data_IF_699117697808
#
_entry.id   IF_699117697808
#
_cell.length_a   1.000
_cell.length_b   1.000
_cell.length_c   1.000
_cell.angle_alpha   90.00
_cell.angle_beta   90.00
_cell.angle_gamma   90.00
#
_symmetry.space_group_name_H-M   'P 1'
#
loop_
_entity.id
_entity.type
_entity.pdbx_description
1 polymer ?
#
# COMPACT_ATOMS: atom_id res chain seq x y z
N UNK A 1 -0.35 11.00 25.92
CA UNK A 1 -1.65 10.24 25.24
C UNK A 1 -0.93 8.61 24.85
N UNK A 2 -0.80 7.58 25.08
CA UNK A 2 -0.46 6.31 24.43
C UNK A 2 -1.24 6.38 22.78
N UNK A 3 -0.01 6.45 22.07
CA UNK A 3 -0.19 6.54 20.54
C UNK A 3 -0.67 4.75 20.22
N UNK A 4 -2.04 4.51 20.12
CA UNK A 4 -2.41 3.26 19.67
C UNK A 4 -2.03 3.13 18.27
N UNK A 5 -1.01 1.94 18.06
CA UNK A 5 -0.65 1.31 16.89
C UNK A 5 -2.21 0.72 15.60
N UNK A 6 -2.38 0.76 14.69
CA UNK A 6 -3.31 0.09 13.95
C UNK A 6 -2.53 -1.68 14.16
N UNK A 7 -4.05 -2.42 14.27
CA UNK A 7 -4.04 -3.80 14.48
C UNK A 7 -4.88 -4.42 13.32
N UNK A 8 -4.03 -5.81 12.73
CA UNK A 8 -4.82 -6.66 11.65
C UNK A 8 -5.77 -7.22 12.55
N UNK A 9 -6.52 -7.61 11.70
CA UNK A 9 -8.08 -8.00 13.01
C UNK A 9 -8.00 -9.31 11.80
N UNK A 10 -8.50 -10.56 12.35
CA UNK A 10 -9.12 -11.83 11.42
C UNK A 10 -10.61 -12.34 12.17
N UNK A 11 -11.00 -11.81 12.85
CA UNK A 11 -12.28 -11.37 13.28
C UNK A 11 -13.37 -11.33 12.50
N UNK A 12 -13.13 -10.33 11.42
CA UNK A 12 -14.16 -9.45 10.74
C UNK A 12 -14.30 -10.17 9.25
N UNK A 13 -13.37 -11.14 8.96
CA UNK A 13 -13.68 -11.76 7.73
C UNK A 13 -13.83 -13.31 7.59
N UNK A 14 -14.69 -14.13 6.97
CA UNK A 14 -15.04 -15.45 6.98
C UNK A 14 -15.09 -16.10 5.60
N UNK A 15 -14.67 -16.83 5.38
CA UNK A 15 -14.22 -17.90 4.13
C UNK A 15 -15.78 -19.02 4.33
N UNK A 16 -16.29 -19.41 4.02
CA UNK A 16 -17.02 -20.34 3.68
C UNK A 16 -16.96 -20.96 2.73
N UNK A 17 -16.41 -22.48 2.75
CA UNK A 17 -16.12 -23.52 1.60
C UNK A 17 -17.07 -24.97 2.15
N UNK A 18 -16.96 -25.58 1.17
CA UNK A 18 -17.55 -26.97 1.26
C UNK A 18 -16.53 -27.96 2.02
N UNK A 19 -17.12 -28.80 3.05
CA UNK A 19 -16.22 -29.41 4.04
C UNK A 19 -14.17 -30.07 3.21
N UNK A 20 -13.62 -30.37 4.09
CA UNK A 20 -12.24 -29.50 4.48
C UNK A 20 -11.58 -29.93 2.55
N UNK A 21 -11.42 -29.21 1.46
CA UNK A 21 -10.71 -29.53 0.54
C UNK A 21 -9.16 -29.45 0.51
N UNK A 22 -8.89 -30.85 0.56
CA UNK A 22 -7.14 -30.78 0.76
C UNK A 22 -6.32 -30.24 -0.22
N UNK A 23 -6.91 -30.15 -1.44
CA UNK A 23 -6.11 -29.30 -2.49
C UNK A 23 -5.74 -27.78 -2.27
N UNK A 24 -6.71 -27.19 -1.69
CA UNK A 24 -6.62 -25.89 -1.56
C UNK A 24 -5.82 -25.62 0.16
N UNK A 25 -6.06 -26.25 1.21
CA UNK A 25 -5.83 -26.09 2.56
C UNK A 25 -4.20 -25.54 2.69
N UNK A 26 -3.76 -25.67 1.66
CA UNK A 26 -2.40 -25.08 1.53
C UNK A 26 -2.42 -23.29 1.36
N UNK A 27 -3.09 -23.42 0.58
CA UNK A 27 -2.93 -21.65 -0.36
C UNK A 27 -4.62 -20.80 0.70
N UNK A 28 -4.78 -21.64 1.57
CA UNK A 28 -5.91 -20.55 2.25
C UNK A 28 -5.31 -21.00 4.06
N UNK A 29 -4.46 -21.10 4.18
CA UNK A 29 -3.60 -21.37 5.83
C UNK A 29 -3.31 -20.07 6.35
N UNK A 30 -3.48 -19.01 5.25
CA UNK A 30 -2.82 -17.37 5.53
C UNK A 30 -4.08 -16.69 5.33
N UNK A 31 -5.06 -17.24 5.19
CA UNK A 31 -6.77 -15.96 4.86
C UNK A 31 -6.43 -15.36 6.42
N UNK A 32 -6.63 -14.27 6.20
CA UNK A 32 -7.23 -13.03 7.16
C UNK A 32 -8.26 -13.03 7.71
N UNK A 33 -8.67 -14.37 8.39
CA UNK A 33 -10.51 -14.32 8.70
C UNK A 33 -10.29 -16.24 9.09
N UNK A 34 -11.58 -16.36 9.50
CA UNK A 34 -12.13 -17.53 9.69
C UNK A 34 -12.46 -17.92 8.49
N UNK A 35 -11.69 -19.76 8.32
CA UNK A 35 -12.71 -20.96 7.53
C UNK A 35 -13.52 -21.25 7.96
N UNK A 36 -14.95 -22.09 7.46
CA UNK A 36 -15.94 -22.58 8.46
C UNK A 36 -16.56 -23.37 7.07
N UNK A 37 -16.66 -24.90 7.43
CA UNK A 37 -17.65 -25.03 6.72
C UNK A 37 -19.35 -25.06 5.88
N UNK A 38 -19.54 -25.21 5.24
CA UNK A 38 -20.33 -24.30 4.53
C UNK A 38 -21.85 -25.34 5.55
N UNK A 39 -21.50 -26.70 5.96
CA UNK A 39 -22.53 -27.37 6.80
C UNK A 39 -22.40 -26.22 8.22
N UNK A 40 -21.71 -25.73 8.41
CA UNK A 40 -21.66 -25.03 10.31
C UNK A 40 -22.40 -23.61 9.66
N UNK A 41 -22.28 -23.04 8.42
CA UNK A 41 -22.64 -21.58 8.20
C UNK A 41 -24.51 -21.19 8.58
N UNK A 42 -25.28 -22.22 8.73
CA UNK A 42 -26.68 -22.12 9.11
C UNK A 42 -26.39 -21.46 10.80
N UNK A 43 -25.69 -22.73 11.82
CA UNK A 43 -25.74 -22.58 13.01
C UNK A 43 -24.47 -21.40 13.55
N UNK A 44 -23.78 -20.28 12.14
CA UNK A 44 -23.25 -19.57 12.76
C UNK A 44 -23.36 -17.89 12.13
N UNK A 45 -24.95 -17.66 11.90
CA UNK A 45 -25.51 -17.00 11.06
C UNK A 45 -25.68 -15.51 11.76
N UNK A 46 -25.74 -15.52 13.05
CA UNK A 46 -25.94 -14.45 14.12
C UNK A 46 -23.99 -14.46 14.56
N UNK A 47 -23.20 -15.06 13.60
CA UNK A 47 -21.69 -14.64 14.20
C UNK A 47 -21.13 -13.48 12.81
N UNK A 48 -21.89 -13.28 11.85
CA UNK A 48 -21.44 -12.80 10.30
C UNK A 48 -21.95 -11.60 10.54
N UNK A 49 -22.91 -11.06 11.50
CA UNK A 49 -23.10 -9.67 11.83
C UNK A 49 -21.69 -8.37 11.53
N UNK A 50 -21.61 -8.02 10.58
CA UNK A 50 -21.26 -6.72 10.48
C UNK A 50 -19.60 -7.28 10.11
N UNK A 51 -19.55 -8.41 9.37
CA UNK A 51 -18.42 -9.02 8.48
C UNK A 51 -18.24 -9.46 7.38
N UNK A 52 -17.13 -9.28 6.42
CA UNK A 52 -16.85 -9.50 5.02
C UNK A 52 -17.28 -11.02 5.07
N UNK A 53 -18.24 -11.92 4.33
CA UNK A 53 -18.46 -13.05 4.10
C UNK A 53 -17.95 -13.20 2.47
N UNK A 54 -17.06 -14.30 2.46
CA UNK A 54 -16.82 -15.06 1.58
C UNK A 54 -17.22 -16.08 1.33
N UNK A 55 -18.15 -16.66 0.17
CA UNK A 55 -18.44 -17.60 -0.43
C UNK A 55 -17.59 -18.65 -1.38
N UNK A 56 -17.00 -19.30 -1.10
CA UNK A 56 -16.59 -20.54 -1.57
C UNK A 56 -17.53 -21.80 -1.50
N UNK A 57 -17.61 -23.02 -2.43
CA UNK A 57 -17.74 -24.20 -2.20
C UNK A 57 -19.64 -24.16 -3.28
N UNK A 58 -20.50 -24.78 -3.19
CA UNK A 58 -21.72 -25.10 -3.70
C UNK A 58 -22.94 -23.95 -3.55
N UNK A 59 -22.91 -22.49 -3.99
CA UNK A 59 -23.36 -21.42 -3.96
C UNK A 59 -25.09 -21.72 -3.67
N UNK A 60 -26.00 -22.57 -4.81
CA UNK A 60 -26.74 -22.73 -5.19
C UNK A 60 -27.17 -23.40 -3.68
N UNK A 61 -26.56 -24.00 -3.04
CA UNK A 61 -27.03 -24.26 -1.68
C UNK A 61 -27.48 -23.25 -0.32
N UNK A 62 -26.29 -22.13 -0.85
CA UNK A 62 -26.64 -20.97 -0.27
C UNK A 62 -27.96 -20.14 0.14
N UNK A 63 -28.76 -20.19 -1.84
CA UNK A 63 -29.51 -19.29 -2.03
C UNK A 63 -30.63 -18.98 -0.88
N UNK A 64 -30.91 -20.28 0.02
CA UNK A 64 -32.18 -19.95 1.07
C UNK A 64 -31.56 -19.35 2.25
N UNK A 65 -30.19 -18.94 2.71
CA UNK A 65 -29.99 -18.20 3.84
C UNK A 65 -29.88 -16.98 3.77
N UNK A 66 -30.41 -16.51 5.00
CA UNK A 66 -30.28 -14.75 4.98
C UNK A 66 -29.19 -14.77 5.31
N UNK A 67 -28.29 -14.21 4.47
CA UNK A 67 -26.87 -13.70 4.76
C UNK A 67 -27.39 -11.72 5.41
N UNK A 68 -28.06 -11.80 5.13
CA UNK A 68 -28.51 -9.76 5.44
C UNK A 68 -27.86 -9.14 6.59
N UNK A 69 -27.24 -9.86 7.41
CA UNK A 69 -26.48 -9.35 8.92
C UNK A 69 -25.18 -8.60 8.24
N UNK A 70 -24.53 -9.79 7.37
CA UNK A 70 -23.32 -9.74 7.03
C UNK A 70 -23.20 -8.35 6.29
N UNK A 71 -22.38 -7.55 6.45
CA UNK A 71 -21.54 -6.10 6.15
C UNK A 71 -21.64 -6.68 4.54
N UNK A 72 -20.87 -7.49 3.85
CA UNK A 72 -20.19 -7.54 2.46
C UNK A 72 -20.00 -8.79 2.53
N UNK A 73 -21.10 -9.35 1.60
CA UNK A 73 -20.85 -11.00 0.81
C UNK A 73 -20.60 -11.10 -0.20
N UNK A 74 -19.44 -12.12 -0.75
CA UNK A 74 -18.84 -12.16 -2.08
C UNK A 74 -18.46 -13.70 -2.50
N UNK A 75 -18.76 -14.07 -3.68
CA UNK A 75 -18.64 -14.99 -4.32
C UNK A 75 -17.56 -15.40 -4.76
N UNK A 76 -16.51 -16.23 -4.44
CA UNK A 76 -15.34 -16.50 -4.73
C UNK A 76 -14.72 -17.36 -5.98
N UNK A 77 -15.23 -16.46 -7.26
CA UNK A 77 -14.84 -17.43 -8.56
C UNK A 77 -14.38 -19.01 -8.83
N UNK A 78 -13.12 -18.97 -8.06
CA UNK A 78 -12.28 -20.65 -8.29
C UNK A 78 -12.72 -21.17 -7.52
N UNK A 79 -13.56 -20.87 -6.10
CA UNK A 79 -13.67 -21.60 -5.18
C UNK A 79 -15.12 -21.87 -4.90
N UNK A 80 -16.07 -21.13 -6.24
CA UNK A 80 -17.65 -21.69 -5.98
C UNK A 80 -17.91 -22.25 -7.14
N UNK A 81 -18.87 -22.77 -7.01
CA UNK A 81 -20.05 -23.96 -7.87
C UNK A 81 -21.32 -23.54 -8.03
N UNK A 82 -21.87 -23.43 -9.07
CA UNK A 82 -23.33 -23.04 -8.67
C UNK A 82 -23.40 -21.74 -8.86
N UNK A 83 -22.83 -20.97 -9.20
CA UNK A 83 -22.98 -19.39 -8.49
C UNK A 83 -23.93 -18.68 -9.96
N UNK A 84 -23.57 -19.48 -11.03
CA UNK A 84 -24.24 -18.86 -12.54
C UNK A 84 -25.91 -19.33 -12.21
N UNK A 85 -25.95 -20.37 -11.27
CA UNK A 85 -27.47 -20.96 -10.96
C UNK A 85 -28.26 -19.80 -9.82
N UNK A 86 -27.41 -19.33 -9.54
CA UNK A 86 -27.83 -18.89 -8.10
C UNK A 86 -27.98 -17.21 -7.96
N UNK A 87 -28.42 -17.01 -9.89
CA UNK A 87 -28.64 -15.26 -9.83
C UNK A 87 -27.40 -14.46 -9.60
N UNK A 88 -27.08 -13.16 -10.00
CA UNK A 88 -26.74 -12.14 -9.71
C UNK A 88 -26.53 -11.63 -8.13
N UNK A 89 -27.32 -12.48 -7.22
CA UNK A 89 -27.14 -11.67 -5.89
C UNK A 89 -26.05 -11.27 -5.38
N UNK A 90 -24.84 -11.86 -5.20
CA UNK A 90 -23.40 -11.07 -4.71
C UNK A 90 -22.65 -10.71 -5.98
N UNK A 91 -21.78 -10.08 -5.59
CA UNK A 91 -20.92 -9.78 -6.64
C UNK A 91 -19.56 -11.10 -6.44
N UNK A 92 -19.20 -11.69 -7.73
CA UNK A 92 -18.31 -12.72 -7.79
C UNK A 92 -16.73 -11.68 -8.16
N UNK A 93 -15.47 -12.51 -7.13
CA UNK A 93 -14.83 -11.94 -7.09
C UNK A 93 -13.50 -13.43 -7.66
N UNK A 94 -12.49 -12.83 -7.67
CA UNK A 94 -11.16 -13.97 -7.48
C UNK A 94 -10.64 -14.21 -6.64
N UNK A 95 -10.35 -15.29 -6.89
CA UNK A 95 -9.62 -16.16 -4.95
C UNK A 95 -8.29 -14.93 -4.90
N UNK A 96 -8.13 -14.24 -5.62
CA UNK A 96 -6.71 -13.17 -5.68
C UNK A 96 -7.28 -11.71 -4.52
N UNK A 97 -8.26 -11.42 -4.73
CA UNK A 97 -8.90 -11.07 -3.92
C UNK A 97 -8.85 -11.31 -2.04
N UNK A 98 -8.78 -12.43 -1.88
CA UNK A 98 -8.83 -12.70 -0.49
C UNK A 98 -7.73 -12.03 0.25
N UNK A 99 -8.00 -12.05 1.29
CA UNK A 99 -7.46 -11.31 1.90
C UNK A 99 -6.16 -12.23 2.54
N UNK A 100 -4.86 -12.44 2.64
CA UNK A 100 -3.95 -13.13 2.94
C UNK A 100 -3.13 -12.53 4.14
N UNK A 101 -2.67 -13.20 5.25
CA UNK A 101 -1.27 -12.71 5.85
C UNK A 101 -0.07 -12.60 5.60
N UNK A 102 0.39 -11.98 5.44
CA UNK A 102 1.60 -12.21 5.77
C UNK A 102 2.52 -11.70 6.87
N UNK A 103 2.64 -13.79 7.79
CA UNK A 103 3.38 -13.69 8.70
C UNK A 103 3.27 -12.54 9.71
N UNK A 104 2.19 -11.82 9.65
CA UNK A 104 2.01 -10.75 11.27
C UNK A 104 2.79 -9.33 10.57
N UNK A 105 2.78 -9.38 9.20
CA UNK A 105 3.88 -7.96 8.70
C UNK A 105 2.65 -7.00 8.05
N UNK A 106 1.08 -7.43 8.06
CA UNK A 106 0.36 -7.06 6.84
C UNK A 106 -0.78 -8.12 6.51
N UNK A 107 -1.39 -7.15 5.31
CA UNK A 107 -2.57 -8.43 5.10
C UNK A 107 -2.46 -7.77 3.28
N UNK A 108 -1.94 -9.24 2.36
CA UNK A 108 -1.93 -8.60 1.11
C UNK A 108 -2.78 -9.81 0.46
N UNK A 109 -3.56 -8.82 -0.87
CA UNK A 109 -4.24 -9.43 -1.97
C UNK A 109 -3.30 -9.13 -2.73
N UNK A 110 -3.53 -10.20 -3.65
CA UNK A 110 -2.90 -10.93 -5.15
C UNK A 110 -2.94 -10.07 -5.78
N UNK A 111 -4.34 -9.56 -6.75
CA UNK A 111 -4.57 -8.89 -7.32
C UNK A 111 -6.54 -8.37 -6.59
N UNK A 112 -6.08 -6.91 -6.52
CA UNK A 112 -7.26 -6.37 -5.48
C UNK A 112 -8.18 -5.37 -6.68
N UNK A 113 -7.24 -4.50 -7.90
CA UNK A 113 -7.35 -3.93 -8.67
C UNK A 113 -7.93 -4.72 -9.74
N UNK A 114 -9.27 -3.95 -10.62
CA UNK A 114 -9.78 -4.85 -11.62
C UNK A 114 -8.66 -4.72 -12.74
N UNK A 115 -8.04 -6.08 -13.32
CA UNK A 115 -6.70 -6.24 -14.02
C UNK A 115 -7.38 -5.78 -15.52
N UNK A 116 -8.25 -5.72 -16.00
CA UNK A 116 -9.25 -4.39 -17.33
C UNK A 116 -9.34 -3.48 -17.11
N UNK A 117 -9.22 -2.26 -15.98
CA UNK A 117 -8.80 -1.20 -15.49
C UNK A 117 -7.31 -0.87 -15.77
N UNK A 118 -6.94 -0.40 -17.00
CA UNK A 118 -5.55 0.48 -17.45
C UNK A 118 -4.86 1.49 -16.06
N UNK A 119 -5.32 0.77 -15.16
CA UNK A 119 -5.02 1.84 -14.09
C UNK A 119 -3.64 2.46 -14.20
N UNK A 120 -2.73 2.04 -14.96
CA UNK A 120 -1.10 2.78 -14.74
C UNK A 120 -1.19 3.44 -15.72
N UNK A 121 -1.98 3.22 -17.07
CA UNK A 121 -2.17 4.51 -17.86
C UNK A 121 -2.99 5.71 -17.57
N UNK A 122 -4.23 5.39 -17.01
CA UNK A 122 -5.18 6.37 -16.23
C UNK A 122 -4.27 7.22 -15.33
N UNK A 123 -3.64 6.78 -14.62
CA UNK A 123 -2.91 7.88 -13.47
C UNK A 123 -1.75 8.42 -14.51
N UNK A 124 -1.25 7.64 -14.92
CA UNK A 124 -0.48 8.31 -16.14
C UNK A 124 -0.75 9.45 -17.11
N UNK A 125 -2.01 9.66 -17.31
CA UNK A 125 -2.53 10.83 -18.35
C UNK A 125 -3.13 11.70 -17.04
N UNK A 126 -3.63 11.38 -16.12
CA UNK A 126 -4.51 12.43 -15.35
C UNK A 126 -3.45 13.25 -14.62
N UNK A 127 -1.90 12.63 -14.64
CA UNK A 127 -0.66 13.14 -13.80
C UNK A 127 0.59 13.34 -14.06
N UNK A 128 1.10 14.56 -14.06
CA UNK A 128 2.18 15.21 -15.34
C UNK A 128 3.66 14.55 -13.59
N UNK A 129 4.23 13.48 -13.67
CA UNK A 129 4.92 13.11 -12.89
C UNK A 129 6.66 13.83 -12.65
N UNK A 130 7.08 14.03 -11.97
CA UNK A 130 7.88 15.12 -11.06
C UNK A 130 9.63 14.72 -11.43
N UNK A 131 9.98 15.27 -12.01
CA UNK A 131 11.89 14.77 -11.37
C UNK A 131 12.37 14.43 -9.69
N UNK A 132 12.67 13.54 -9.32
CA UNK A 132 13.29 13.12 -8.03
C UNK A 132 15.00 13.61 -7.84
N UNK A 133 15.29 14.05 -6.65
CA UNK A 133 16.64 13.82 -6.32
C UNK A 133 17.14 12.34 -5.28
N UNK A 134 17.43 11.87 -5.27
CA UNK A 134 18.19 10.95 -4.05
C UNK A 134 19.19 11.56 -3.25
N UNK A 135 18.45 12.16 -1.87
CA UNK A 135 19.49 12.81 -0.96
C UNK A 135 20.01 13.62 -1.70
N UNK A 136 21.87 13.78 -1.19
CA UNK A 136 22.57 15.15 -1.36
C UNK A 136 23.46 14.85 -2.69
N UNK A 137 23.38 13.80 -3.58
CA UNK A 137 23.81 13.26 -4.66
C UNK A 137 23.51 14.29 -6.07
N UNK A 138 24.73 14.60 -6.40
CA UNK A 138 24.81 14.94 -7.62
C UNK A 138 24.13 14.64 -9.06
N UNK A 139 22.44 14.35 -8.98
CA UNK A 139 21.88 13.53 -10.40
C UNK A 139 20.52 13.47 -10.16
N UNK A 140 19.94 13.68 -10.71
CA UNK A 140 18.39 13.14 -10.68
C UNK A 140 17.78 11.50 -10.96
N UNK A 141 17.46 11.13 -9.79
CA UNK A 141 16.75 9.55 -9.79
C UNK A 141 16.29 8.64 -10.78
N UNK A 142 16.75 7.48 -11.35
CA UNK A 142 16.00 6.67 -11.86
C UNK A 142 14.58 6.73 -12.30
N UNK A 143 13.84 7.05 -11.55
CA UNK A 143 12.39 7.32 -11.14
C UNK A 143 11.88 8.19 -10.89
N UNK A 144 10.45 8.86 -11.43
CA UNK A 144 9.89 9.92 -11.34
C UNK A 144 8.52 9.66 -10.18
N UNK A 145 8.56 11.32 -9.77
CA UNK A 145 7.13 10.52 -8.91
C UNK A 145 6.33 11.51 -8.50
N UNK A 146 5.30 11.78 -7.82
CA UNK A 146 4.00 12.94 -7.49
C UNK A 146 3.62 12.36 -6.06
N UNK A 147 3.65 14.16 -5.25
CA UNK A 147 2.59 13.64 -4.56
C UNK A 147 1.20 13.92 -4.36
N UNK A 148 -0.11 12.91 -4.18
CA UNK A 148 -1.20 13.48 -4.19
C UNK A 148 -1.91 13.40 -3.32
N UNK A 149 -2.83 14.55 -2.98
CA UNK A 149 -3.93 14.52 -1.68
C UNK A 149 -5.26 14.90 -1.89
N UNK A 150 -6.18 15.22 -1.20
CA UNK A 150 -7.29 15.76 -1.42
C UNK A 150 -7.22 17.46 -1.14
N UNK A 151 -7.21 18.12 -2.22
CA UNK A 151 -6.74 19.54 -2.30
C UNK A 151 -8.78 20.37 -2.03
N UNK A 152 -8.49 20.94 -1.51
CA UNK A 152 -9.74 21.80 -1.11
C UNK A 152 -9.60 23.65 -1.38
N UNK A 153 -10.62 24.07 -2.43
CA UNK A 153 -10.44 25.47 -2.50
C UNK A 153 -11.18 26.58 -1.39
N UNK A 154 -11.14 27.35 -0.42
CA UNK A 154 -11.99 27.64 0.19
C UNK A 154 -11.26 29.53 0.17
N UNK A 155 -12.02 30.53 -0.85
CA UNK A 155 -11.55 31.94 -1.38
C UNK A 155 -9.90 31.55 -2.19
N UNK A 156 -9.53 32.32 -1.75
CA UNK A 156 -7.64 32.29 -1.73
C UNK A 156 -6.67 31.21 -1.59
N UNK A 157 -7.33 30.78 -0.25
CA UNK A 157 -6.82 29.18 0.09
C UNK A 157 -7.01 28.24 -0.05
N UNK A 158 -5.91 27.55 -0.18
CA UNK A 158 -5.84 26.08 -0.70
C UNK A 158 -5.76 25.12 0.46
N UNK A 159 -6.83 24.41 1.03
CA UNK A 159 -6.29 23.04 1.99
C UNK A 159 -5.40 22.22 1.41
N UNK A 160 -4.69 21.58 1.85
CA UNK A 160 -4.47 19.92 1.97
C UNK A 160 -3.94 19.60 2.77
N UNK A 161 -3.11 18.02 2.32
CA UNK A 161 -2.44 17.70 4.00
C UNK A 161 -0.95 17.01 3.42
N UNK A 162 -0.23 17.34 3.91
CA UNK A 162 1.83 17.04 3.62
C UNK A 162 1.69 15.86 4.27
N UNK A 163 2.65 15.25 3.39
CA UNK A 163 3.73 14.03 3.95
C UNK A 163 5.02 14.24 4.11
N UNK A 164 5.77 15.47 4.94
CA UNK A 164 7.12 15.71 4.69
C UNK A 164 8.06 14.37 5.30
N UNK A 165 8.58 13.97 4.30
CA UNK A 165 9.42 12.45 4.21
C UNK A 165 10.56 12.77 3.83
N UNK A 166 11.07 11.96 3.36
CA UNK A 166 12.53 12.28 2.94
C UNK A 166 12.94 11.76 1.10
N UNK A 167 11.58 12.43 0.76
CA UNK A 167 11.57 12.39 -0.96
C UNK A 167 11.32 13.38 -1.31
N UNK A 168 12.24 13.86 -2.40
CA UNK A 168 12.39 15.30 -2.70
C UNK A 168 12.00 15.57 -4.01
N UNK A 169 10.71 15.92 -4.53
CA UNK A 169 10.07 16.14 -6.02
C UNK A 169 10.38 17.26 -6.46
N UNK A 170 10.46 17.61 -8.19
CA UNK A 170 10.48 19.45 -8.29
C UNK A 170 9.53 20.17 -8.36
N UNK A 171 8.45 19.34 -7.89
CA UNK A 171 6.99 19.73 -8.45
C UNK A 171 5.82 20.01 -7.21
N UNK A 172 4.75 20.94 -7.37
CA UNK A 172 3.67 20.50 -6.21
C UNK A 172 3.43 19.70 -5.72
N UNK A 173 2.41 19.50 -4.58
CA UNK A 173 1.55 17.99 -5.04
C UNK A 173 0.18 18.57 -5.55
N UNK A 174 -0.34 17.47 -6.30
CA UNK A 174 -1.72 17.66 -6.72
C UNK A 174 -2.81 17.27 -6.27
N UNK A 175 -3.89 17.26 -6.73
CA UNK A 175 -5.06 17.12 -5.90
C UNK A 175 -5.87 15.73 -6.58
N UNK A 176 -6.33 14.88 -5.88
CA UNK A 176 -6.95 13.71 -6.41
C UNK A 176 -7.66 13.63 -7.31
N UNK A 177 -7.74 13.03 -8.71
CA UNK A 177 -8.49 13.45 -9.30
C UNK A 177 -9.37 12.13 -9.44
N UNK A 178 -10.20 11.50 -10.07
CA UNK A 178 -11.40 10.68 -10.02
C UNK A 178 -11.09 9.24 -9.88
N UNK A 179 -9.98 8.64 -10.64
CA UNK A 179 -9.48 7.39 -10.27
C UNK A 179 -8.68 7.38 -8.95
N UNK A 180 -7.80 8.59 -8.20
CA UNK A 180 -7.14 8.10 -7.33
C UNK A 180 -8.37 8.38 -6.02
N UNK A 181 -9.62 9.06 -6.24
CA UNK A 181 -10.64 8.63 -5.43
C UNK A 181 -10.55 7.33 -5.41
N UNK A 182 -11.30 7.05 -6.40
CA UNK A 182 -11.92 5.45 -6.62
C UNK A 182 -11.38 4.77 -5.93
N UNK A 183 -9.28 4.60 -5.98
CA UNK A 183 -8.29 3.95 -5.52
C UNK A 183 -8.23 3.90 -3.93
N UNK A 184 -7.90 5.04 -3.65
CA UNK A 184 -8.28 5.59 -2.26
C UNK A 184 -9.44 4.79 -1.41
N UNK A 185 -10.62 5.58 -1.95
CA UNK A 185 -11.43 5.18 -0.95
C UNK A 185 -12.10 3.52 -1.01
N UNK A 186 -11.56 2.66 -2.17
CA UNK A 186 -11.66 1.43 -2.57
C UNK A 186 -10.90 0.56 -1.27
N UNK A 187 -9.21 1.34 -0.92
CA UNK A 187 -8.26 1.01 -0.01
C UNK A 187 -8.90 1.21 1.54
N UNK A 188 -9.73 2.31 1.74
CA UNK A 188 -10.17 2.82 2.92
C UNK A 188 -11.25 1.79 3.20
N UNK A 189 -12.04 1.38 1.88
CA UNK A 189 -13.17 0.46 2.42
C UNK A 189 -12.50 -0.71 3.24
N UNK A 190 -11.82 -1.16 2.03
CA UNK A 190 -10.80 -2.47 2.89
C UNK A 190 -9.93 -2.72 3.78
N UNK A 191 -9.43 -1.59 3.71
CA UNK A 191 -8.62 -1.31 5.16
C UNK A 191 -9.69 -1.52 6.67
N UNK A 192 -10.65 -0.79 7.11
CA UNK A 192 -11.05 -0.98 7.73
C UNK A 192 -11.93 -2.65 7.98
N UNK A 193 -11.63 -3.60 7.15
CA UNK A 193 -12.26 -4.82 6.90
C UNK A 193 -11.32 -5.97 7.91
N UNK A 194 -10.08 -5.40 7.33
CA UNK A 194 -8.40 -6.11 7.88
C UNK A 194 -8.06 -5.42 8.76
N UNK A 195 -8.15 -4.06 9.34
CA UNK A 195 -7.63 -3.21 10.68
C UNK A 195 -8.94 -2.84 11.65
N UNK A 196 -8.14 -2.76 12.87
CA UNK A 196 -9.19 -1.78 13.78
C UNK A 196 -8.32 -0.49 14.16
N UNK A 197 -9.26 0.31 14.17
CA UNK A 197 -8.96 1.90 14.34
C UNK A 197 -8.22 2.68 13.62
N UNK A 198 -7.89 2.12 12.17
CA UNK A 198 -7.13 2.80 11.18
C UNK A 198 -7.40 4.05 10.89
N UNK A 199 -6.17 5.09 11.12
CA UNK A 199 -6.50 6.57 10.16
C UNK A 199 -6.74 5.90 8.90
N UNK A 200 -7.39 7.00 8.04
CA UNK A 200 -7.68 7.10 7.04
C UNK A 200 -6.36 7.62 5.99
N UNK A 201 -6.83 6.63 4.95
CA UNK A 201 -5.45 6.76 3.68
C UNK A 201 -5.96 7.87 3.06
N UNK A 202 -5.09 9.23 3.02
CA UNK A 202 -5.33 10.35 2.30
C UNK A 202 -4.24 11.43 1.61
N UNK A 203 -2.96 10.55 1.41
CA UNK A 203 -1.79 10.87 0.88
C UNK A 203 -1.33 9.82 -0.17
N UNK A 204 -1.09 10.12 -1.13
CA UNK A 204 -0.43 9.16 -1.99
C UNK A 204 1.04 9.56 -2.62
N UNK A 205 2.17 9.07 -2.50
CA UNK A 205 3.42 9.04 -3.11
C UNK A 205 3.09 7.80 -4.49
N UNK A 206 3.07 8.08 -5.45
CA UNK A 206 3.00 7.93 -7.20
C UNK A 206 4.21 7.72 -7.77
N UNK A 207 5.32 6.73 -8.14
CA UNK A 207 6.55 6.52 -8.79
C UNK A 207 6.08 5.85 -9.72
N UNK A 208 6.95 6.31 -10.78
CA UNK A 208 7.62 5.53 -11.72
C UNK A 208 8.76 4.57 -11.94
N UNK A 209 8.74 3.58 -11.84
CA UNK A 209 10.30 2.61 -11.71
C UNK A 209 10.71 2.63 -13.32
N UNK A 210 11.74 3.06 -13.97
CA UNK A 210 12.16 3.27 -15.24
C UNK A 210 13.17 2.03 -15.47
N UNK A 211 13.61 1.15 -16.32
CA UNK A 211 14.62 0.46 -16.35
C UNK A 211 15.06 0.73 -17.33
N UNK A 212 16.65 0.87 -17.54
CA UNK A 212 17.94 1.40 -19.08
C UNK A 212 18.57 0.03 -19.23
N UNK A 213 18.63 0.32 -20.73
CA UNK A 213 19.07 -1.30 -21.44
C UNK A 213 20.43 -0.64 -21.35
N UNK A 214 21.82 -1.75 -21.15
CA UNK A 214 22.89 -1.77 -21.61
C UNK A 214 22.55 -0.70 -22.66
N UNK A 215 23.71 -0.09 -22.83
CA UNK A 215 24.48 1.11 -24.50
C UNK A 215 26.40 0.46 -24.57
N UNK A 216 26.73 0.70 -25.68
CA UNK A 216 28.27 0.48 -25.93
C UNK A 216 29.07 1.02 -24.36
N UNK A 217 28.61 1.88 -24.14
CA UNK A 217 29.40 2.65 -22.95
C UNK A 217 28.93 2.49 -21.67
N UNK A 218 27.80 2.05 -21.24
CA UNK A 218 26.87 2.42 -20.33
C UNK A 218 26.47 0.67 -19.97
N UNK A 219 26.79 -0.08 -18.91
CA UNK A 219 25.81 -1.24 -17.80
C UNK A 219 23.99 -1.23 -18.03
N UNK A 220 23.31 -1.80 -17.89
CA UNK A 220 22.07 -1.73 -17.84
C UNK A 220 21.64 -1.48 -16.51
N UNK A 221 20.67 -0.60 -16.23
CA UNK A 221 20.19 0.15 -14.63
C UNK A 221 18.64 -0.53 -14.41
N UNK A 222 18.37 -1.00 -13.37
CA UNK A 222 17.27 -1.30 -13.31
C UNK A 222 16.79 -0.84 -11.69
N UNK A 223 15.55 -0.26 -11.86
CA UNK A 223 14.70 0.21 -10.91
C UNK A 223 15.23 -0.97 -9.47
N UNK A 224 15.69 -0.06 -8.64
CA UNK A 224 15.66 -0.60 -6.87
C UNK A 224 15.55 0.77 -5.93
N UNK A 225 15.09 0.61 -4.82
CA UNK A 225 14.73 1.47 -3.63
C UNK A 225 15.61 0.64 -2.61
N UNK A 226 17.07 0.83 -2.12
CA UNK A 226 17.68 0.26 -1.19
C UNK A 226 16.78 -0.23 0.17
N UNK A 227 17.27 -0.82 1.31
CA UNK A 227 16.62 -0.59 2.55
C UNK A 227 16.09 0.58 3.67
N UNK A 228 15.10 0.51 3.75
CA UNK A 228 14.36 1.68 4.45
C UNK A 228 13.62 1.65 5.60
N UNK A 229 12.81 2.35 6.49
CA UNK A 229 11.62 2.76 6.92
C UNK A 229 11.56 4.20 6.24
N UNK A 230 9.64 3.84 6.21
CA UNK A 230 9.08 4.81 5.93
C UNK A 230 9.13 6.19 6.78
N UNK A 231 9.36 7.29 6.60
CA UNK A 231 9.27 8.47 7.39
C UNK A 231 7.82 8.73 8.14
N UNK A 232 7.95 8.50 9.29
CA UNK A 232 6.16 8.33 9.75
C UNK A 232 6.39 9.57 10.77
N UNK A 233 6.70 11.17 10.59
CA UNK A 233 6.84 11.78 10.54
C UNK A 233 5.53 13.02 11.24
N UNK A 234 4.80 12.74 10.04
CA UNK A 234 3.76 13.57 9.26
C UNK A 234 1.96 12.62 10.03
N UNK A 235 2.89 11.26 9.98
CA UNK A 235 1.82 10.47 10.20
C UNK A 235 0.89 10.08 11.37
N UNK A 236 -0.65 9.83 11.76
CA UNK A 236 -0.95 9.36 13.02
C UNK A 236 -0.33 8.31 13.76
N UNK A 237 -0.64 8.04 15.10
CA UNK A 237 0.39 6.61 15.75
C UNK A 237 -0.79 5.40 15.13
N UNK A 238 -1.75 5.43 14.58
CA UNK A 238 -2.60 4.84 14.50
C UNK A 238 -2.86 4.19 12.77
N UNK A 239 -1.67 4.86 12.38
CA UNK A 239 -1.30 5.02 10.62
C UNK A 239 -1.10 3.54 9.78
N UNK A 240 -1.41 3.50 8.59
CA UNK A 240 -1.46 2.38 8.11
C UNK A 240 -0.59 2.75 6.74
N UNK A 241 -0.65 1.85 5.51
CA UNK A 241 0.13 1.75 4.43
C UNK A 241 -0.22 0.88 3.73
N UNK A 242 -0.58 1.89 2.04
CA UNK A 242 -0.94 0.56 1.31
C UNK A 242 -0.27 0.82 -0.09
N UNK A 243 0.68 -0.63 -0.58
CA UNK A 243 1.43 -0.40 -1.63
C UNK A 243 1.13 -1.01 -2.76
N UNK A 244 0.25 -0.24 -3.05
CA UNK A 244 -0.29 -0.78 -4.45
C UNK A 244 0.68 -0.60 -5.62
N UNK A 245 0.49 -2.02 -6.71
CA UNK A 245 1.44 -1.82 -7.74
C UNK A 245 0.63 -2.12 -9.21
N UNK A 246 0.86 -1.43 -9.94
CA UNK A 246 0.37 -1.37 -11.22
C UNK A 246 1.65 -1.44 -12.52
N UNK A 247 1.51 -2.09 -13.39
CA UNK A 247 2.90 -2.28 -14.14
C UNK A 247 2.29 -1.83 -15.77
N UNK A 248 2.92 -1.13 -16.59
CA UNK A 248 3.01 -1.03 -18.21
C UNK A 248 3.92 -2.05 -18.82
N UNK A 249 3.56 -2.51 -20.01
CA UNK A 249 3.90 -3.68 -20.66
C UNK A 249 4.82 -4.82 -20.19
N UNK A 250 3.28 -5.68 -19.74
CA UNK A 250 3.78 -6.70 -19.01
C UNK A 250 3.31 -7.60 -20.53
N UNK A 251 3.20 -7.55 -21.28
CA UNK A 251 2.80 -8.16 -22.41
C UNK A 251 4.58 -8.60 -22.82
N UNK A 252 5.47 -8.16 -22.51
CA UNK A 252 6.89 -8.41 -22.52
C UNK A 252 7.11 -10.27 -21.82
N UNK A 253 6.00 -10.64 -20.44
CA UNK A 253 6.00 -11.50 -19.51
C UNK A 253 4.87 -12.45 -20.17
N UNK A 254 5.45 -13.88 -19.59
CA UNK A 254 4.40 -14.83 -19.99
C UNK A 254 4.14 -15.40 -18.42
N UNK A 255 3.05 -15.93 -18.07
CA UNK A 255 2.16 -16.42 -17.22
C UNK A 255 3.52 -17.04 -16.47
N UNK A 256 3.93 -18.00 -15.20
CA UNK A 256 4.47 -18.70 -15.01
C UNK A 256 3.69 -19.71 -14.12
N UNK A 257 4.36 -21.13 -14.48
CA UNK A 257 3.26 -22.32 -14.40
C UNK A 257 3.27 -22.75 -12.62
N UNK A 258 4.18 -22.46 -11.92
CA UNK A 258 4.23 -22.55 -10.54
C UNK A 258 3.53 -21.16 -9.67
N UNK A 259 3.19 -20.20 -10.65
CA UNK A 259 2.63 -19.21 -9.36
C UNK A 259 1.12 -17.85 -10.84
N UNK A 260 0.07 -18.66 -10.69
CA UNK A 260 -0.67 -17.76 -11.34
C UNK A 260 -0.79 -16.53 -10.87
N UNK A 261 -0.44 -16.00 -10.23
CA UNK A 261 -0.28 -14.67 -10.74
C UNK A 261 1.11 -13.47 -10.89
N UNK A 262 1.94 -14.72 -11.17
CA UNK A 262 3.13 -13.93 -11.61
C UNK A 262 3.56 -14.11 -12.86
N UNK A 263 4.38 -13.36 -13.60
CA UNK A 263 4.69 -13.48 -15.09
C UNK A 263 6.07 -13.39 -14.99
N UNK A 264 6.39 -13.69 -15.87
CA UNK A 264 8.36 -14.17 -16.28
C UNK A 264 8.81 -14.76 -17.26
N UNK A 265 10.05 -14.78 -17.93
CA UNK A 265 10.57 -15.70 -18.93
C UNK A 265 11.07 -16.86 -18.47
N UNK A 266 11.12 -17.53 -18.95
CA UNK A 266 11.91 -19.24 -18.90
C UNK A 266 12.29 -19.52 -17.52
N UNK A 267 10.44 -19.29 -16.75
CA UNK A 267 11.00 -19.51 -15.26
C UNK A 267 11.26 -18.77 -14.42
N UNK A 268 12.17 -17.60 -14.94
CA UNK A 268 12.44 -16.51 -13.60
C UNK A 268 10.98 -15.33 -13.97
N UNK A 269 10.73 -15.16 -12.99
CA UNK A 269 9.77 -13.33 -12.23
C UNK A 269 10.25 -12.79 -12.96
N UNK A 270 9.75 -11.51 -13.66
CA UNK A 270 10.08 -10.45 -14.46
C UNK A 270 9.40 -9.23 -13.35
N UNK A 271 8.92 -9.66 -12.40
CA UNK A 271 7.97 -8.70 -11.50
C UNK A 271 8.81 -8.18 -10.40
N UNK A 272 8.79 -7.26 -9.90
CA UNK A 272 9.74 -6.79 -8.94
C UNK A 272 9.14 -7.23 -7.10
N UNK A 273 9.90 -7.75 -6.19
CA UNK A 273 9.73 -8.04 -5.10
C UNK A 273 10.04 -7.35 -4.01
N UNK A 274 9.06 -7.16 -3.07
CA UNK A 274 9.09 -6.27 -1.90
C UNK A 274 9.94 -6.72 -0.66
N UNK A 275 11.01 -6.83 -0.44
CA UNK A 275 12.12 -7.25 1.12
C UNK A 275 12.20 -6.31 2.04
N UNK A 276 11.68 -7.18 2.98
CA UNK A 276 11.11 -6.89 4.44
C UNK A 276 12.53 -7.38 5.30
N UNK A 277 13.10 -6.58 5.88
CA UNK A 277 14.41 -7.59 6.73
C UNK A 277 13.90 -7.11 8.27
N UNK A 278 14.02 -7.56 9.20
CA UNK A 278 14.01 -7.51 10.81
C UNK A 278 15.26 -6.49 10.89
N UNK A 279 14.93 -5.51 11.48
CA UNK A 279 15.61 -4.70 12.32
C UNK A 279 16.69 -5.69 13.04
N UNK A 280 17.99 -5.31 13.81
CA UNK A 280 18.74 -6.09 14.41
C UNK A 280 18.01 -6.06 15.99
N UNK A 281 18.14 -5.01 16.43
CA UNK A 281 17.14 -4.66 18.16
C UNK A 281 16.06 -4.70 17.88
N UNK A 282 14.81 -5.63 17.38
CA UNK A 282 13.90 -6.29 16.94
C UNK A 282 13.95 -7.53 17.79
N UNK A 283 14.85 -8.12 17.39
CA UNK A 283 15.35 -9.17 18.07
C UNK A 283 15.17 -9.51 19.17
N UNK A 284 15.39 -8.78 20.23
CA UNK A 284 14.72 -8.91 21.62
C UNK A 284 13.59 -8.44 22.19
N UNK A 285 13.17 -7.79 21.39
CA UNK A 285 11.77 -7.07 21.94
C UNK A 285 10.50 -7.29 20.76
N UNK A 286 11.01 -7.57 19.85
CA UNK A 286 9.63 -9.01 19.19
C UNK A 286 9.18 -9.44 19.51
N UNK A 287 7.57 -9.45 19.00
CA UNK A 287 6.38 -10.82 19.77
C UNK A 287 7.48 -12.04 19.03
N UNK A 288 7.06 -12.90 19.41
CA UNK A 288 7.77 -14.58 19.26
C UNK A 288 7.10 -15.07 17.71
N UNK A 289 7.79 -15.42 17.41
CA UNK A 289 7.07 -15.59 15.76
C UNK A 289 7.09 -14.75 14.16
N UNK A 290 7.61 -13.79 14.53
CA UNK A 290 8.26 -12.88 13.37
C UNK A 290 9.09 -13.28 13.15
N UNK A 291 9.17 -13.29 11.66
CA UNK A 291 10.07 -13.83 10.57
C UNK A 291 11.30 -12.69 10.59
N UNK A 292 12.67 -12.98 10.10
CA UNK A 292 14.03 -12.57 10.04
C UNK A 292 13.43 -11.53 8.73
N UNK A 293 13.01 -12.71 7.95
CA UNK A 293 13.16 -11.80 6.77
C UNK A 293 11.20 -11.95 5.92
N UNK A 294 10.99 -11.66 5.07
CA UNK A 294 9.91 -11.98 4.25
C UNK A 294 10.44 -10.85 2.82
N UNK A 295 9.69 -11.97 1.76
CA UNK A 295 9.72 -11.35 0.51
C UNK A 295 8.29 -11.18 0.30
N UNK A 296 7.75 -10.47 -0.65
CA UNK A 296 5.99 -10.47 -1.65
C UNK A 296 7.10 -10.29 -3.04
N UNK A 297 6.46 -11.69 -4.05
CA UNK A 297 6.07 -10.54 -5.06
C UNK A 297 5.24 -9.68 -5.53
N UNK A 298 5.74 -8.46 -6.14
CA UNK A 298 4.71 -7.44 -6.33
C UNK A 298 3.88 -7.80 -7.59
N UNK A 299 2.74 -8.20 -7.41
CA UNK A 299 2.11 -9.11 -8.60
C UNK A 299 1.37 -7.99 -9.37
N UNK A 300 1.04 -7.94 -10.49
CA UNK A 300 0.26 -6.52 -11.28
C UNK A 300 -1.28 -6.59 -10.31
N UNK A 301 -1.51 -5.12 -10.15
CA UNK A 301 -3.17 -4.84 -9.57
C UNK A 301 -3.50 -5.38 -7.67
N UNK A 302 -2.16 -5.78 -7.62
CA UNK A 302 -2.08 -5.80 -5.95
C UNK A 302 -1.92 -4.89 -5.00
N UNK A 303 -2.44 -5.65 -4.05
CA UNK A 303 -2.07 -4.21 -2.80
C UNK A 303 -1.41 -4.79 -1.62
N UNK A 304 -0.51 -4.31 -0.94
CA UNK A 304 -0.32 -4.74 0.52
C UNK A 304 -0.70 -3.66 1.78
N UNK A 305 -1.30 -4.00 2.39
CA UNK A 305 -1.42 -3.27 3.21
C UNK A 305 -0.45 -3.38 4.63
N UNK A 306 -0.21 -2.52 5.38
CA UNK A 306 1.10 -2.81 6.37
C UNK A 306 0.45 -1.48 7.40
N UNK A 307 0.57 -2.20 9.02
CA UNK A 307 0.58 -1.10 10.25
C UNK A 307 2.13 -0.43 10.00
N UNK A 308 2.17 0.54 10.89
CA UNK A 308 3.43 1.37 11.54
C UNK A 308 3.90 0.74 12.68
N UNK A 309 3.70 -0.38 12.96
CA UNK A 309 4.15 -1.53 13.92
C UNK A 309 5.27 -2.13 13.22
N UNK A 310 4.94 -2.72 11.83
CA UNK A 310 5.31 -3.22 10.52
C UNK A 310 6.99 -2.22 10.58
N UNK A 311 6.65 -1.08 10.00
CA UNK A 311 7.49 -0.39 9.72
C UNK A 311 8.92 0.17 10.95
N UNK A 312 8.09 0.22 11.77
CA UNK A 312 9.35 0.04 13.38
C UNK A 312 9.57 -0.89 13.59
N UNK A 313 9.56 -2.21 12.98
CA UNK A 313 10.05 -3.13 13.10
C UNK A 313 11.04 -4.10 12.25
N UNK A 314 10.65 -3.45 10.64
CA UNK A 314 11.78 -3.82 9.64
C UNK A 314 12.09 -3.03 8.51
N UNK A 315 12.90 -3.35 8.06
CA UNK A 315 13.08 -2.35 7.01
C UNK A 315 12.72 -3.05 5.17
N UNK A 316 12.44 -2.20 4.52
CA UNK A 316 12.00 -2.91 3.86
C UNK A 316 12.57 -2.45 2.26
N UNK A 317 13.30 -3.32 1.13
CA UNK A 317 13.63 -2.82 0.03
C UNK A 317 13.17 -3.28 -1.28
N UNK A 318 13.17 -2.59 -2.32
CA UNK A 318 12.85 -3.07 -3.91
C UNK A 318 13.97 -3.57 -4.82
N UNK A 319 13.52 -5.01 -5.21
CA UNK A 319 14.39 -5.46 -5.58
C UNK A 319 13.82 -5.84 -6.67
N UNK A 320 14.87 -5.54 -7.97
CA UNK A 320 14.69 -6.12 -9.24
C UNK A 320 14.83 -7.60 -10.01
N UNK A 321 13.82 -8.09 -10.44
CA UNK A 321 14.06 -9.55 -11.57
C UNK A 321 15.69 -9.16 -11.86
N UNK A 322 16.48 -10.48 -11.95
CA UNK A 322 17.31 -11.31 -12.80
C UNK A 322 17.41 -11.03 -14.04
N UNK A 323 15.84 -10.93 -14.57
CA UNK A 323 16.13 -10.68 -16.23
C UNK A 323 16.67 -9.44 -16.72
N UNK A 324 16.89 -9.59 -17.74
CA UNK A 324 17.60 -8.30 -18.49
C UNK A 324 16.60 -7.08 -18.31
N UNK A 325 16.93 -6.10 -18.63
CA UNK A 325 16.56 -4.41 -18.37
C UNK A 325 15.40 -4.39 -19.57
N UNK A 326 15.86 -4.75 -20.29
CA UNK A 326 14.72 -4.62 -21.64
C UNK A 326 13.31 -5.73 -21.66
N UNK A 327 13.37 -6.95 -20.95
CA UNK A 327 12.33 -7.75 -20.77
C UNK A 327 11.11 -6.89 -19.53
N UNK A 328 12.22 -6.23 -18.64
CA UNK A 328 11.22 -5.84 -17.26
C UNK A 328 10.29 -4.77 -17.96
N UNK A 329 9.11 -4.75 -17.83
CA UNK A 329 8.22 -3.60 -17.77
C UNK A 329 8.22 -2.72 -16.45
N UNK A 330 7.76 -1.38 -17.14
CA UNK A 330 7.76 -0.63 -16.29
C UNK A 330 6.60 -0.50 -14.91
N UNK A 331 6.96 -0.19 -13.74
CA UNK A 331 6.18 -0.50 -12.62
C UNK A 331 5.88 0.84 -12.32
N UNK A 332 4.89 1.03 -11.66
CA UNK A 332 4.30 2.36 -11.02
C UNK A 332 3.79 1.47 -9.36
N UNK A 333 4.80 2.12 -8.35
CA UNK A 333 4.20 1.86 -7.08
C UNK A 333 3.24 3.40 -6.80
N UNK A 334 1.96 2.84 -6.29
CA UNK A 334 1.42 3.88 -5.38
C UNK A 334 0.97 3.80 -4.52
N UNK A 335 1.89 4.30 -3.64
CA UNK A 335 1.83 4.12 -1.98
C UNK A 335 1.06 5.18 -1.36
N UNK A 336 0.03 4.53 -1.06
CA UNK A 336 -1.13 5.65 0.15
C UNK A 336 -0.80 5.25 1.43
N UNK A 337 -0.51 6.38 2.16
CA UNK A 337 -0.26 6.82 3.39
C UNK A 337 -1.37 7.56 4.34
N UNK A 338 -1.18 7.46 5.11
CA UNK A 338 -2.09 8.33 6.52
C UNK A 338 -1.64 9.76 6.95
N UNK A 339 -2.02 10.53 6.64
CA UNK A 339 -1.61 12.07 6.84
C UNK A 339 -2.40 12.88 8.43
N UNK A 340 -1.64 13.20 8.85
CA UNK A 340 -2.40 14.27 9.70
C UNK A 340 -1.39 15.85 10.25
N UNK A 341 -1.01 16.15 9.02
CA UNK A 341 -0.40 17.12 9.31
C UNK A 341 -1.18 17.66 7.41
N UNK A 342 -2.35 18.63 8.40
CA UNK A 342 -3.17 19.54 7.53
C UNK A 342 -2.15 20.87 7.58
N UNK A 343 -2.42 21.31 6.10
CA UNK A 343 -1.59 22.07 5.81
C UNK A 343 -2.55 23.60 5.05
N UNK A 344 -2.00 24.12 4.69
CA UNK A 344 -3.17 25.26 3.95
C UNK A 344 -2.25 26.80 3.16
N UNK A 345 -2.21 26.71 1.77
CA UNK A 345 -1.35 27.83 1.16
C UNK A 345 -2.14 28.87 0.77
N UNK A 346 -1.57 29.94 1.10
CA UNK A 346 -2.03 31.44 0.88
C UNK A 346 -1.12 32.11 0.84
N UNK A 347 -1.49 33.16 0.05
CA UNK A 347 -0.77 34.45 0.02
C UNK A 347 1.13 34.05 -0.26
N UNK A 348 0.85 33.44 -1.35
CA UNK A 348 2.41 32.47 -1.77
C UNK A 348 3.07 32.05 -0.45
N UNK A 349 2.84 31.37 -0.09
CA UNK A 349 3.06 30.70 1.61
C UNK A 349 2.69 29.01 1.79
N UNK A 350 2.61 28.29 2.20
CA UNK A 350 2.52 27.24 2.61
C UNK A 350 2.68 27.46 4.39
N UNK A 351 1.25 26.79 5.35
CA UNK A 351 1.40 26.94 6.44
C UNK A 351 0.98 25.72 7.11
N UNK A 352 1.22 24.84 7.98
CA UNK A 352 0.72 23.64 8.88
C UNK A 352 -0.21 24.56 9.81
N UNK A 353 -1.52 23.62 9.80
CA UNK A 353 -2.46 23.71 10.55
C UNK A 353 -1.90 23.45 12.35
N UNK A 354 -2.05 23.96 12.81
CA UNK A 354 -1.68 23.53 14.48
C UNK A 354 -2.94 23.50 15.27
N UNK A 355 -2.77 23.10 17.09
CA UNK A 355 -3.94 23.73 17.93
C UNK A 355 -3.45 25.09 18.62
N UNK A 356 -2.26 25.66 18.15
CA UNK A 356 -2.45 27.24 18.28
C UNK A 356 -1.96 27.91 17.18
N UNK A 357 -2.89 27.34 16.10
CA UNK A 357 -2.76 28.25 14.79
C UNK A 357 -2.29 28.31 13.45
N UNK A 358 -1.67 28.53 12.80
CA UNK A 358 -1.28 28.92 11.41
C UNK A 358 0.45 28.95 11.55
N UNK A 359 0.94 27.74 11.48
CA UNK A 359 2.49 27.79 11.58
C UNK A 359 3.18 27.85 10.07
N UNK A 360 3.77 29.08 9.58
CA UNK A 360 4.56 29.07 8.25
C UNK A 360 5.41 27.79 7.93
N UNK A 361 5.43 27.58 6.53
CA UNK A 361 6.73 26.52 6.30
C UNK A 361 8.02 27.41 6.38
N UNK A 362 9.03 27.02 6.87
CA UNK A 362 10.80 27.96 6.52
C UNK A 362 11.50 26.79 5.53
N UNK A 363 11.87 27.45 4.96
CA UNK A 363 13.69 26.81 4.46
C UNK A 363 13.92 26.11 5.44
N UNK A 364 15.16 24.79 5.34
CA UNK A 364 15.63 23.84 6.42
C UNK A 364 16.91 24.58 6.77
N UNK A 365 17.09 24.51 7.84
CA UNK A 365 18.70 25.01 7.97
C UNK A 365 19.32 24.23 8.38
N UNK A 366 20.95 24.06 7.63
CA UNK A 366 21.99 22.90 7.57
C UNK A 366 21.96 22.33 9.07
N UNK A 367 21.97 22.88 10.34
CA UNK A 367 21.53 22.45 11.83
C UNK A 367 20.30 21.68 11.78
N UNK A 368 19.28 22.13 11.33
CA UNK A 368 17.83 21.35 11.18
C UNK A 368 17.54 20.11 10.20
N UNK A 369 18.69 20.24 9.08
CA UNK A 369 18.62 19.04 8.02
C UNK A 369 19.76 18.12 8.52
N UNK A 370 20.66 18.34 9.35
CA UNK A 370 21.03 17.44 10.86
C UNK A 370 20.91 16.78 10.85
N UNK A 371 20.08 17.12 12.24
CA UNK A 371 19.26 16.60 13.28
C UNK A 371 17.75 15.71 12.45
N UNK A 372 17.39 16.17 11.62
CA UNK A 372 16.53 15.56 10.72
C UNK A 372 16.65 14.22 10.18
N UNK A 373 18.16 14.11 9.73
CA UNK A 373 18.85 13.67 8.96
C UNK A 373 19.31 12.36 10.21
N UNK A 374 19.17 12.63 11.47
CA UNK A 374 19.85 11.60 12.42
C UNK A 374 18.45 10.62 12.82
N UNK A 375 17.24 11.35 13.20
CA UNK A 375 16.07 10.72 12.92
C UNK A 375 15.94 9.91 12.12
N UNK A 376 15.89 10.36 10.54
CA UNK A 376 15.76 9.10 9.83
C UNK A 376 16.84 8.06 9.37
N UNK A 377 18.19 8.83 10.52
CA UNK A 377 19.18 7.13 10.34
C UNK A 377 18.72 6.11 11.63
N UNK A 378 18.01 7.14 12.66
CA UNK A 378 17.56 6.21 13.92
C UNK A 378 15.78 5.63 13.51
N UNK A 379 15.24 6.08 13.30
CA UNK A 379 14.07 4.96 12.55
C UNK A 379 14.47 3.87 11.44
N UNK A 380 15.31 4.27 11.11
CA UNK A 380 15.86 3.10 10.20
C UNK A 380 16.48 1.99 10.62
N UNK A 381 17.03 2.24 12.39
CA UNK A 381 17.66 1.14 12.77
C UNK A 381 17.18 0.59 13.93
N UNK A 382 16.82 1.51 14.59
CA UNK A 382 16.02 0.92 15.75
C UNK A 382 14.85 1.05 15.72
N UNK A 383 14.01 0.34 16.83
CA UNK A 383 12.82 -0.17 16.87
C UNK A 383 11.74 0.96 18.15
N UNK A 384 12.38 1.35 18.25
CA UNK A 384 11.75 2.78 18.62
C UNK A 384 10.72 4.06 18.27
N UNK A 385 9.96 4.58 18.90
CA UNK A 385 8.60 5.17 18.11
C UNK A 385 9.65 6.46 18.09
N UNK A 386 10.14 7.07 16.68
CA UNK A 386 10.57 8.46 16.73
C UNK A 386 9.52 9.51 16.87
N UNK A 387 9.86 10.39 18.09
CA UNK A 387 9.33 11.37 18.05
C UNK A 387 10.01 12.72 17.55
N UNK A 388 9.38 13.45 16.32
CA UNK A 388 9.81 14.43 15.14
C UNK A 388 9.85 15.76 16.11
N UNK A 389 8.17 15.64 16.88
CA UNK A 389 7.71 17.09 17.57
C UNK A 389 7.89 17.80 16.24
N UNK A 390 7.57 19.21 17.07
CA UNK A 390 6.86 20.43 16.31
C UNK A 390 8.31 21.08 15.74
N UNK A 391 8.91 20.62 16.01
CA UNK A 391 10.91 21.50 16.02
C UNK A 391 11.37 21.86 14.46
N UNK A 392 10.49 21.08 13.65
CA UNK A 392 10.67 20.96 11.99
C UNK A 392 9.57 21.61 11.32
N UNK A 393 9.81 22.79 11.66
CA UNK A 393 9.17 23.51 10.42
C UNK A 393 8.98 23.88 8.86
N UNK A 394 10.52 22.62 8.54
CA UNK A 394 10.48 22.86 7.20
C UNK A 394 10.29 21.37 6.33
N UNK A 395 10.25 21.13 5.06
CA UNK A 395 10.04 20.24 4.53
C UNK A 395 11.18 19.65 3.85
N UNK A 396 11.82 18.67 3.36
CA UNK A 396 12.79 18.16 2.53
C UNK A 396 12.51 18.67 1.03
N UNK A 397 11.09 18.11 0.74
CA UNK A 397 10.30 18.53 -0.56
C UNK A 397 10.18 19.59 -0.82
N UNK A 398 10.81 20.19 -2.01
CA UNK A 398 10.59 21.54 -2.03
C UNK A 398 9.12 21.84 -3.23
N UNK A 399 8.26 20.55 -3.74
CA UNK A 399 6.88 20.69 -3.56
C UNK A 399 6.21 21.51 -2.87
N UNK A 400 6.23 21.17 -1.63
CA UNK A 400 5.55 21.68 -0.02
C UNK A 400 5.56 23.38 0.14
N UNK A 401 6.41 23.65 -0.53
CA UNK A 401 5.93 25.19 -0.39
C UNK A 401 5.41 26.09 -1.68
N UNK A 402 4.92 24.97 -2.36
CA UNK A 402 4.14 25.74 -3.83
C UNK A 402 2.64 25.80 -3.82
N UNK A 403 2.21 26.00 -4.42
CA UNK A 403 0.55 26.21 -4.17
C UNK A 403 0.75 24.91 -4.81
N UNK A 404 -0.49 23.66 -4.29
CA UNK A 404 -0.78 22.76 -4.72
C UNK A 404 -2.06 22.66 -5.89
N UNK A 405 -1.96 21.92 -6.84
CA UNK A 405 -2.25 22.28 -8.19
C UNK A 405 -4.36 21.07 -7.87
N UNK A 406 -5.09 21.63 -8.68
CA UNK A 406 -5.80 21.74 -8.46
C UNK A 406 -6.68 20.52 -9.51
#
# INVERSE_FOLDING_TARGET
>A
MQRTEARIVEDKNVLVVDSPWPEHQASLKDFCGSVIAAAELPARLAELAGKTVYLGGDVARLQGLELGAAKRVLVVRELARGHEEAGHRWPVVEAARLPMLVRGLGVYYRRFFDASADTYQQICREHTFQTLTESTKPGTAHRTGIYLTPVQQAGDELHFRLLRCSTNLSGPTENFRANDRQLVDALNHEAAAVFEDQAPLNHVLAQRYHNTRSATTQKQAKAKISAHADKTKDMPGNGIMAFCTFYDQLDKLGPLPDDPFDRGHHGISGLTRLRFRRKEQAGERAAPGLPDEVTLTLYPDSVFFMPLSTNRLYTHELQSSMLDAERLPTRLGYVVRCSSAEAVHKEGHTFLKTSGGLVKLEPPTPEGMKDLRQLYAEENKTTDVIEYGDRFRFSMNQGDYTAPRL
#
